data_IF_770950827463
#
_entry.id   IF_770950827463
#
_cell.length_a   1.000
_cell.length_b   1.000
_cell.length_c   1.000
_cell.angle_alpha   90.00
_cell.angle_beta   90.00
_cell.angle_gamma   90.00
#
_symmetry.space_group_name_H-M   'P 1'
#
loop_
_entity.id
_entity.type
_entity.pdbx_description
1 polymer ?
#
# COMPACT_ATOMS: atom_id res chain seq x y z
N UNK A 1 -4.24 5.54 -1.01
CA UNK A 1 -4.60 4.56 -0.65
C UNK A 1 -5.84 3.71 -1.01
N UNK A 2 -6.59 4.84 -1.49
CA UNK A 2 -8.19 4.12 -2.01
C UNK A 2 -8.40 4.34 -3.47
N UNK A 3 -7.22 4.76 -4.10
CA UNK A 3 -6.77 3.52 -5.28
C UNK A 3 -6.64 2.19 -5.61
N UNK A 4 -5.86 1.73 -4.77
CA UNK A 4 -5.34 0.31 -4.21
C UNK A 4 -6.70 -0.22 -3.65
N UNK A 5 -7.50 0.02 -2.76
CA UNK A 5 -8.55 -0.40 -2.73
C UNK A 5 -9.68 -0.99 -3.26
N UNK A 6 -9.83 0.13 -4.37
CA UNK A 6 -10.79 -0.06 -5.62
C UNK A 6 -10.31 -1.02 -6.47
N UNK A 7 -8.89 -1.40 -6.82
CA UNK A 7 -8.62 -2.15 -8.04
C UNK A 7 -8.78 -3.65 -7.41
N UNK A 8 -8.58 -3.88 -5.87
CA UNK A 8 -8.76 -4.92 -5.70
C UNK A 8 -10.12 -5.42 -5.39
N UNK A 9 -11.01 -4.23 -4.91
CA UNK A 9 -12.56 -4.67 -5.23
C UNK A 9 -12.87 -4.94 -6.31
N UNK A 10 -12.74 -4.11 -7.59
CA UNK A 10 -12.72 -4.55 -8.94
C UNK A 10 -12.51 -5.86 -9.32
N UNK A 11 -11.04 -6.57 -8.89
CA UNK A 11 -10.64 -7.56 -9.69
C UNK A 11 -10.76 -8.90 -8.93
N UNK A 12 -11.32 -8.73 -7.38
CA UNK A 12 -12.01 -9.74 -6.42
C UNK A 12 -13.09 -9.86 -6.60
N UNK A 13 -14.16 -8.70 -6.84
CA UNK A 13 -15.01 -8.94 -7.03
C UNK A 13 -15.97 -8.69 -5.00
N UNK A 14 -15.42 -8.69 -4.58
CA UNK A 14 -15.65 -8.09 -2.72
C UNK A 14 -15.71 -6.41 -2.95
N UNK A 15 -16.57 -6.01 -1.91
CA UNK A 15 -16.37 -4.68 -1.11
C UNK A 15 -15.05 -4.71 -0.61
N UNK A 16 -14.46 -3.40 -0.97
CA UNK A 16 -13.21 -3.49 -0.13
C UNK A 16 -12.98 -1.72 0.08
N UNK A 17 -13.20 -1.48 0.62
CA UNK A 17 -12.87 -0.33 1.46
C UNK A 17 -12.05 1.04 2.06
N UNK A 18 -11.10 1.77 1.62
CA UNK A 18 -10.11 2.15 2.18
C UNK A 18 -10.32 2.88 3.69
N UNK A 19 -10.16 2.50 4.78
CA UNK A 19 -10.53 3.65 6.17
C UNK A 19 -8.82 3.69 6.14
N UNK A 20 -8.81 5.26 6.30
CA UNK A 20 -7.86 6.32 7.02
C UNK A 20 -7.65 6.64 8.41
N UNK A 21 -7.10 6.04 9.02
CA UNK A 21 -6.69 6.02 10.29
C UNK A 21 -5.44 6.39 10.77
N UNK A 22 -5.75 7.70 11.88
CA UNK A 22 -4.59 8.26 13.07
C UNK A 22 -3.19 6.89 12.94
N UNK A 23 -2.03 7.35 12.85
CA UNK A 23 -0.87 6.38 12.97
C UNK A 23 -1.35 5.51 14.21
N UNK A 24 -1.23 5.96 15.51
CA UNK A 24 -1.67 5.40 16.91
C UNK A 24 -2.70 4.23 16.83
N UNK A 25 -3.99 4.87 16.04
CA UNK A 25 -4.92 3.64 16.14
C UNK A 25 -4.93 2.76 15.17
N UNK A 26 -4.08 3.16 14.15
CA UNK A 26 -3.63 1.99 12.81
C UNK A 26 -2.19 1.16 13.82
N UNK A 27 -1.50 1.30 14.17
CA UNK A 27 -0.55 0.65 14.75
C UNK A 27 -1.10 -0.44 15.69
N UNK A 28 -1.76 -0.09 16.61
CA UNK A 28 -2.90 -0.84 17.81
C UNK A 28 -3.68 -1.52 16.93
N UNK A 29 -4.40 -1.75 15.75
CA UNK A 29 -5.32 -2.36 15.14
C UNK A 29 -4.44 -3.44 14.26
N UNK A 30 -2.93 -2.98 13.80
CA UNK A 30 -1.96 -4.50 13.33
C UNK A 30 -1.51 -4.97 14.58
N UNK A 31 -1.37 -4.62 15.90
CA UNK A 31 -0.94 -5.53 16.96
C UNK A 31 -2.23 -6.24 17.40
N UNK A 32 -3.40 -5.79 17.01
CA UNK A 32 -4.48 -6.58 17.29
C UNK A 32 -4.90 -7.65 16.52
N UNK A 33 -4.08 -7.61 15.31
CA UNK A 33 -3.96 -8.47 14.32
C UNK A 33 -2.80 -9.60 14.50
N UNK A 34 -2.20 -9.75 15.47
CA UNK A 34 -0.74 -10.62 15.59
C UNK A 34 -0.06 -9.80 15.59
N UNK A 35 0.50 -8.34 15.25
CA UNK A 35 1.94 -8.29 14.63
C UNK A 35 2.77 -7.89 15.89
N UNK A 36 3.90 -7.83 16.29
CA UNK A 36 4.58 -7.73 17.23
C UNK A 36 4.89 -5.70 17.00
N UNK A 37 4.56 -4.96 18.13
CA UNK A 37 4.33 -4.20 18.16
C UNK A 37 5.30 -2.79 18.28
N UNK A 38 6.31 -2.89 18.06
CA UNK A 38 7.82 -2.43 16.65
C UNK A 38 7.59 -2.65 15.80
N UNK A 39 7.09 -3.93 15.06
CA UNK A 39 6.88 -3.46 13.51
C UNK A 39 5.62 -3.16 13.06
N UNK A 40 4.38 -2.74 13.96
CA UNK A 40 3.00 -2.40 14.16
C UNK A 40 3.22 -0.72 13.57
N UNK A 41 4.31 -0.06 14.94
CA UNK A 41 4.44 1.35 15.03
C UNK A 41 5.47 1.74 13.08
N UNK A 42 6.14 0.87 12.83
CA UNK A 42 6.96 0.96 11.45
C UNK A 42 5.84 1.31 10.82
N UNK A 43 5.32 0.34 10.74
CA UNK A 43 4.46 0.32 9.36
C UNK A 43 3.26 1.41 9.59
N UNK A 44 3.00 2.07 10.66
CA UNK A 44 2.11 3.11 10.51
C UNK A 44 2.80 4.58 10.87
N UNK A 45 4.44 4.54 10.77
CA UNK A 45 5.54 5.78 10.22
C UNK A 45 5.40 5.46 9.08
N UNK A 46 5.59 4.63 8.25
CA UNK A 46 5.56 4.04 7.03
C UNK A 46 4.24 5.11 6.60
N UNK A 47 3.03 4.44 6.40
CA UNK A 47 2.04 5.62 6.14
C UNK A 47 2.32 6.61 6.10
N UNK A 48 2.40 7.37 7.74
CA UNK A 48 2.53 9.33 7.57
C UNK A 48 3.60 9.35 6.87
N UNK A 49 4.41 8.90 6.27
CA UNK A 49 5.45 8.90 5.29
C UNK A 49 5.27 9.36 4.00
N UNK A 50 4.30 8.06 3.65
CA UNK A 50 3.53 7.73 2.60
C UNK A 50 2.38 8.95 2.10
N UNK A 51 2.06 9.37 3.56
CA UNK A 51 0.65 10.31 3.02
C UNK A 51 1.37 11.93 3.01
N UNK A 52 2.80 12.23 2.96
CA UNK A 52 3.51 13.31 3.05
C UNK A 52 4.46 13.12 1.68
N UNK A 53 3.85 12.31 0.81
CA UNK A 53 4.88 12.19 -0.20
C UNK A 53 5.89 11.59 -0.74
N UNK A 54 6.61 10.70 0.37
CA UNK A 54 8.09 10.53 0.61
C UNK A 54 8.45 9.27 0.14
N UNK A 55 6.79 8.68 -0.38
CA UNK A 55 7.69 7.26 -1.39
C UNK A 55 6.82 8.04 -3.30
N UNK A 56 6.58 9.26 -3.43
CA UNK A 56 6.09 9.14 -4.60
C UNK A 56 7.55 9.87 -5.33
N UNK A 57 7.57 9.26 -6.74
CA UNK A 57 8.44 9.47 -7.60
C UNK A 57 7.83 9.27 -8.85
N UNK A 58 8.22 10.26 -10.29
CA UNK A 58 7.82 10.39 -11.17
C UNK A 58 9.13 10.46 -11.84
N UNK A 59 10.57 10.27 -11.80
CA UNK A 59 11.36 10.76 -12.65
C UNK A 59 11.89 9.63 -13.60
N UNK A 60 11.32 8.13 -14.00
CA UNK A 60 11.30 7.27 -14.32
C UNK A 60 12.87 6.59 -14.71
N UNK A 61 13.06 6.67 -13.49
CA UNK A 61 15.05 6.72 -13.86
C UNK A 61 15.09 4.84 -13.82
N UNK A 62 13.96 4.03 -12.88
CA UNK A 62 13.80 3.09 -13.04
C UNK A 62 13.34 2.20 -14.27
N UNK A 63 12.38 2.85 -15.06
CA UNK A 63 12.17 2.41 -16.10
C UNK A 63 13.12 2.70 -17.30
N UNK A 64 13.96 3.44 -17.58
CA UNK A 64 15.23 3.60 -18.12
C UNK A 64 16.00 2.18 -17.80
N UNK A 65 16.55 2.17 -16.70
CA UNK A 65 17.74 1.06 -15.58
C UNK A 65 17.16 0.13 -16.43
N UNK A 66 16.04 -0.08 -16.42
CA UNK A 66 15.49 -2.00 -16.92
C UNK A 66 15.18 -1.89 -18.35
N UNK A 67 15.36 -0.62 -19.07
CA UNK A 67 14.99 -0.61 -20.81
C UNK A 67 13.11 -1.32 -21.01
N UNK A 68 12.49 -1.08 -19.86
CA UNK A 68 10.99 -1.85 -20.07
C UNK A 68 10.09 -0.66 -19.04
N UNK A 69 8.80 -0.88 -19.37
CA UNK A 69 8.05 0.01 -18.55
C UNK A 69 7.62 -0.81 -16.99
N UNK A 70 8.02 -0.05 -15.83
CA UNK A 70 7.25 -0.69 -14.73
C UNK A 70 6.43 -1.56 -14.66
N UNK A 71 5.71 -2.19 -13.46
CA UNK A 71 4.87 -3.34 -13.79
C UNK A 71 3.48 -2.22 -13.12
N UNK A 72 2.54 -2.67 -13.63
CA UNK A 72 1.59 -1.38 -13.20
C UNK A 72 0.82 -2.42 -11.88
N UNK A 73 0.30 -0.98 -11.14
CA UNK A 73 -0.59 -1.48 -9.85
C UNK A 73 -1.36 -3.03 -10.07
N UNK A 74 -2.16 -2.79 -11.32
CA UNK A 74 -3.30 -4.00 -11.63
C UNK A 74 -2.85 -5.05 -11.88
N UNK A 75 -1.62 -5.40 -12.54
CA UNK A 75 -0.96 -6.45 -12.65
C UNK A 75 -0.77 -7.32 -11.49
N UNK A 76 0.02 -6.45 -10.18
CA UNK A 76 0.29 -6.19 -9.13
C UNK A 76 -0.78 -6.86 -8.50
N UNK A 77 -1.59 -6.86 -8.15
CA UNK A 77 -3.11 -6.86 -7.68
C UNK A 77 -3.80 -8.12 -8.27
N UNK A 78 -3.59 -8.41 -9.57
CA UNK A 78 -3.61 -10.33 -10.39
C UNK A 78 -3.20 -11.08 -10.04
N UNK A 79 -1.71 -10.87 -9.63
CA UNK A 79 -0.72 -11.87 -9.11
C UNK A 79 -1.31 -12.15 -7.89
N UNK A 80 -1.33 -10.97 -7.02
CA UNK A 80 -1.42 -11.69 -5.36
C UNK A 80 -3.32 -12.47 -5.23
N UNK A 81 -3.87 -12.29 -5.99
CA UNK A 81 -5.62 -12.40 -6.29
C UNK A 81 -5.48 -13.91 -6.57
N UNK A 82 -4.45 -14.76 -7.48
CA UNK A 82 -4.60 -15.95 -8.13
C UNK A 82 -3.99 -16.96 -7.18
#
# INVERSE_FOLDING_TARGET
MSELAAEVAKQSGKEVAYRDLPAADYAQALVGFGLPEVYAEVLAGCDVSVSKGELFVDTGDLTRLIARPTTPLSTAVATALA
#
